data_IF_838478011259
#
_entry.id   IF_838478011259
#
_cell.length_a   1.000
_cell.length_b   1.000
_cell.length_c   1.000
_cell.angle_alpha   90.00
_cell.angle_beta   90.00
_cell.angle_gamma   90.00
#
_symmetry.space_group_name_H-M   'P 1'
#
loop_
_entity.id
_entity.type
_entity.pdbx_description
1 polymer ?
#
# COMPACT_ATOMS: atom_id res chain seq x y z
N UNK A 1 -17.41 -15.49 -1.78
CA UNK A 1 -16.97 -14.50 -0.48
C UNK A 1 -18.35 -14.03 0.14
N UNK A 2 -18.39 -14.25 1.29
CA UNK A 2 -19.51 -13.41 1.72
C UNK A 2 -18.77 -11.56 1.95
N UNK A 3 -19.93 -10.95 1.76
CA UNK A 3 -19.40 -9.78 2.21
C UNK A 3 -18.84 -8.95 3.24
N UNK A 4 -19.27 -9.44 4.12
CA UNK A 4 -19.02 -9.14 5.43
C UNK A 4 -17.24 -9.92 6.65
N UNK A 5 -17.11 -11.17 5.26
CA UNK A 5 -15.91 -11.88 5.92
C UNK A 5 -14.72 -12.23 4.56
N UNK A 6 -14.66 -11.11 4.33
CA UNK A 6 -13.97 -10.81 3.23
C UNK A 6 -12.28 -11.01 3.12
N UNK A 7 -11.86 -11.45 2.30
CA UNK A 7 -10.10 -11.06 2.73
C UNK A 7 -9.71 -10.65 1.38
N UNK A 8 -8.43 -9.80 1.84
CA UNK A 8 -7.45 -8.98 0.78
C UNK A 8 -6.33 -9.01 1.29
N UNK A 9 -5.27 -9.65 -0.16
CA UNK A 9 -4.12 -9.65 0.03
C UNK A 9 -3.49 -9.44 -1.21
N UNK A 10 -2.99 -8.43 -1.33
CA UNK A 10 -2.23 -7.56 -2.42
C UNK A 10 -0.75 -6.96 -1.76
N UNK A 11 -0.33 -6.26 -3.36
CA UNK A 11 0.90 -5.24 -3.37
C UNK A 11 0.44 -3.69 -3.26
N UNK A 12 1.27 -3.46 -3.00
CA UNK A 12 1.19 -1.78 -3.46
C UNK A 12 2.64 -1.70 -4.01
N UNK A 13 3.28 -0.91 -5.44
CA UNK A 13 4.47 -0.33 -5.74
C UNK A 13 4.24 0.87 -5.53
N UNK A 14 5.45 1.52 -5.01
CA UNK A 14 5.53 3.14 -4.47
C UNK A 14 7.53 3.00 -5.01
N UNK A 15 7.05 4.36 -4.82
CA UNK A 15 8.44 5.25 -4.47
C UNK A 15 9.17 5.34 -3.45
N UNK A 16 10.50 4.84 -3.02
CA UNK A 16 11.12 4.82 -1.72
C UNK A 16 10.47 5.81 -1.16
N UNK A 17 10.36 7.22 -1.19
CA UNK A 17 9.84 8.49 -0.14
C UNK A 17 8.29 7.94 0.26
N UNK A 18 7.71 7.62 -0.71
CA UNK A 18 6.26 7.27 -0.31
C UNK A 18 6.13 6.18 0.30
N UNK A 19 7.00 5.41 1.04
CA UNK A 19 7.05 4.22 1.86
C UNK A 19 6.16 3.87 3.10
N UNK A 20 6.79 5.22 4.10
CA UNK A 20 6.05 4.95 5.37
C UNK A 20 4.99 6.17 5.67
N UNK A 21 4.41 6.63 4.27
CA UNK A 21 3.04 7.33 4.28
C UNK A 21 2.14 6.10 4.02
N UNK A 22 2.05 5.21 2.84
CA UNK A 22 1.63 4.08 3.04
C UNK A 22 1.42 2.85 3.63
N UNK A 23 2.13 2.59 4.60
CA UNK A 23 2.41 1.92 6.01
C UNK A 23 1.34 3.00 6.73
N UNK A 24 1.78 4.16 6.92
CA UNK A 24 0.89 4.24 8.00
C UNK A 24 -0.63 4.54 7.44
N UNK A 25 -0.83 4.32 6.50
CA UNK A 25 -2.21 4.75 6.12
C UNK A 25 -2.70 3.23 5.77
N UNK A 26 -2.23 2.15 5.48
CA UNK A 26 -2.57 0.56 5.98
C UNK A 26 -2.59 0.28 7.08
N UNK A 27 -2.05 0.49 7.95
CA UNK A 27 -2.22 0.59 9.65
C UNK A 27 -3.22 0.77 10.11
N UNK A 28 -3.33 2.59 9.67
CA UNK A 28 -4.60 2.85 10.09
C UNK A 28 -5.84 2.49 9.71
N UNK A 29 -5.89 1.54 9.00
CA UNK A 29 -6.88 1.19 8.35
C UNK A 29 -7.18 -0.45 8.81
N UNK A 30 -6.22 -0.72 9.79
CA UNK A 30 -6.60 -2.30 10.05
C UNK A 30 -5.62 -2.97 8.87
N UNK A 31 -4.82 -2.89 7.71
CA UNK A 31 -4.28 -3.69 6.68
C UNK A 31 -2.85 -3.96 7.48
N UNK A 32 -2.97 -5.31 7.44
CA UNK A 32 -1.25 -5.55 8.11
C UNK A 32 -0.30 -5.83 6.81
N UNK A 33 1.05 -5.37 7.52
CA UNK A 33 2.25 -5.01 6.52
C UNK A 33 2.94 -6.15 7.19
N UNK A 34 2.65 -6.77 5.18
CA UNK A 34 3.62 -8.81 5.61
C UNK A 34 4.76 -8.73 5.27
N UNK A 35 5.23 -7.63 3.94
CA UNK A 35 6.86 -7.70 3.49
C UNK A 35 6.95 -6.38 2.84
N UNK A 36 8.34 -6.06 2.98
CA UNK A 36 8.42 -5.02 2.00
C UNK A 36 9.75 -5.42 1.34
N UNK A 37 9.90 -5.55 -0.07
CA UNK A 37 10.79 -5.59 -0.54
C UNK A 37 10.90 -5.24 -2.47
N UNK A 38 11.79 -4.96 -2.95
CA UNK A 38 12.07 -4.65 -4.47
C UNK A 38 12.25 -5.66 -5.36
N UNK A 39 11.44 -6.01 -6.62
CA UNK A 39 11.33 -6.76 -7.51
C UNK A 39 12.97 -6.74 -8.46
N UNK A 40 12.83 -5.47 -8.97
CA UNK A 40 14.23 -5.69 -9.93
C UNK A 40 15.56 -5.04 -9.10
N UNK A 41 16.43 -5.05 -9.65
CA UNK A 41 17.86 -4.90 -9.48
C UNK A 41 18.68 -3.50 -10.53
N UNK A 42 18.95 -2.95 -10.00
CA UNK A 42 19.78 -1.20 -10.78
C UNK A 42 18.45 -0.53 -11.06
N UNK A 43 16.93 -0.75 -10.58
CA UNK A 43 15.93 0.64 -10.92
C UNK A 43 16.44 1.74 -10.21
N UNK A 44 16.29 2.88 -11.63
CA UNK A 44 16.14 4.16 -11.01
C UNK A 44 15.10 5.04 -11.69
N UNK A 45 13.93 5.63 -10.72
CA UNK A 45 13.94 5.63 -9.48
C UNK A 45 13.36 4.00 -8.85
N UNK A 46 13.92 4.01 -7.45
CA UNK A 46 13.56 2.35 -7.56
C UNK A 46 12.44 2.70 -6.72
N UNK A 47 11.82 1.69 -7.24
CA UNK A 47 10.46 0.60 -6.80
C UNK A 47 10.47 -0.29 -5.52
N UNK A 48 9.67 0.38 -4.40
CA UNK A 48 9.59 -0.91 -3.48
C UNK A 48 8.08 -1.26 -3.42
N UNK A 49 7.84 -2.22 -3.24
CA UNK A 49 7.03 -3.10 -3.41
C UNK A 49 6.27 -3.79 -1.70
N UNK A 50 5.32 -3.36 -1.28
CA UNK A 50 4.78 -3.66 -0.08
C UNK A 50 3.28 -4.67 -0.05
N UNK A 51 3.52 -6.02 0.15
CA UNK A 51 3.29 -6.64 0.70
C UNK A 51 1.96 -6.57 1.77
N UNK A 52 0.38 -6.78 2.03
CA UNK A 52 -0.21 -6.32 2.94
C UNK A 52 -1.70 -7.37 2.85
N UNK A 53 -2.07 -7.56 3.73
CA UNK A 53 -2.91 -8.61 4.35
C UNK A 53 -4.54 -8.30 5.02
N UNK A 54 -5.49 -8.16 5.01
CA UNK A 54 -6.98 -7.85 5.41
C UNK A 54 -8.15 -8.67 5.60
N UNK A 55 -8.72 -9.20 6.62
CA UNK A 55 -9.84 -9.71 6.64
C UNK A 55 -11.25 -8.57 7.51
N UNK A 56 -12.56 -8.55 6.81
CA UNK A 56 -13.20 -8.03 7.13
C UNK A 56 -14.85 -7.52 6.06
N UNK A 57 -15.10 -6.42 6.32
CA UNK A 57 -16.08 -6.18 5.73
C UNK A 57 -15.90 -5.50 4.47
N UNK A 58 -16.17 -5.83 2.92
CA UNK A 58 -15.29 -5.68 1.63
C UNK A 58 -15.27 -4.31 1.41
N UNK A 59 -16.48 -3.52 2.36
CA UNK A 59 -16.51 -1.85 1.54
C UNK A 59 -15.00 -1.24 2.77
N UNK A 60 -14.86 -1.55 4.16
CA UNK A 60 -13.95 -1.17 4.65
C UNK A 60 -12.74 -1.88 4.40
N UNK A 61 -12.48 -2.88 3.52
CA UNK A 61 -10.86 -3.17 3.05
C UNK A 61 -10.73 -2.41 2.13
N UNK A 62 -11.55 -2.19 1.29
CA UNK A 62 -11.41 -0.82 0.04
C UNK A 62 -11.66 0.26 0.39
N UNK A 63 -11.70 0.97 0.99
CA UNK A 63 -11.59 1.93 1.79
C UNK A 63 -10.28 2.44 2.49
N UNK A 64 -10.08 0.66 3.22
CA UNK A 64 -8.48 1.04 3.92
C UNK A 64 -7.29 0.97 2.46
N UNK A 65 -7.49 0.15 1.33
CA UNK A 65 -6.64 -0.04 0.06
C UNK A 65 -6.85 1.78 -0.61
N UNK A 66 -7.72 2.08 -0.94
CA UNK A 66 -7.85 3.27 -1.05
C UNK A 66 -7.49 4.34 -0.65
N UNK A 67 -7.03 4.34 0.57
CA UNK A 67 -6.12 5.54 1.35
C UNK A 67 -4.73 5.45 1.39
N UNK A 68 -4.30 3.87 1.27
CA UNK A 68 -3.42 3.47 0.92
C UNK A 68 -2.67 4.34 -0.49
N UNK A 69 -3.02 4.05 -1.52
CA UNK A 69 -3.01 4.35 -2.62
C UNK A 69 -2.77 6.06 -3.21
N UNK A 70 -4.38 6.95 -2.16
CA UNK A 70 -4.23 8.23 -1.82
C UNK A 70 -2.63 8.70 -1.86
N UNK A 71 -1.93 8.10 -0.96
CA UNK A 71 -0.62 8.42 -0.85
C UNK A 71 0.68 8.45 -1.42
N UNK A 72 0.22 8.10 -2.42
CA UNK A 72 1.09 7.60 -4.16
C UNK A 72 1.61 8.97 -4.78
N UNK A 73 2.21 9.39 -5.51
CA UNK A 73 2.55 10.19 -6.21
C UNK A 73 2.40 11.97 -5.47
N UNK A 74 2.36 11.91 -4.22
CA UNK A 74 2.09 13.45 -3.04
C UNK A 74 3.78 13.92 -3.31
N UNK A 75 4.77 12.89 -3.66
CA UNK A 75 6.15 13.50 -3.32
C UNK A 75 6.63 14.39 -4.79
N UNK A 76 5.66 14.33 -5.79
CA UNK A 76 6.67 15.08 -6.79
C UNK A 76 6.10 16.36 -7.43
N UNK A 77 5.76 17.16 -5.97
CA UNK A 77 6.09 18.27 -6.24
C UNK A 77 7.13 18.67 -5.70
N UNK A 78 8.32 18.06 -5.84
CA UNK A 78 9.82 18.75 -5.80
C UNK A 78 10.67 19.07 -7.05
N UNK A 79 10.58 20.01 -7.54
CA UNK A 79 11.76 21.34 -8.36
C UNK A 79 12.66 20.53 -9.02
N UNK A 80 12.57 20.79 -10.47
CA UNK A 80 13.46 21.29 -11.42
C UNK A 80 13.78 22.63 -10.78
#
# INVERSE_FOLDING_TARGET
GEQGAAHIAGDIAMLEPEVNAVIKALRRNNLEVVALHNHMLGDEPRIIFLHYYGRGAANTLSQGFRAALDELGKGQAMRH
#
